data_IF_445961469259
#
_entry.id   IF_445961469259
#
_cell.length_a   1.000
_cell.length_b   1.000
_cell.length_c   1.000
_cell.angle_alpha   90.00
_cell.angle_beta   90.00
_cell.angle_gamma   90.00
#
_symmetry.space_group_name_H-M   'P 1'
#
loop_
_entity.id
_entity.type
_entity.pdbx_description
1 polymer ?
#
# COMPACT_ATOMS: atom_id res chain seq x y z
N UNK A 1 2.57 36.32 25.32
CA UNK A 1 1.35 34.73 24.68
C UNK A 1 0.35 35.17 23.92
N UNK A 2 0.21 35.27 23.03
CA UNK A 2 -0.78 35.75 21.74
C UNK A 2 -1.41 34.52 21.33
N UNK A 3 -3.03 34.54 21.60
CA UNK A 3 -3.81 33.56 21.24
C UNK A 3 -4.31 34.72 20.26
N UNK A 4 -3.84 33.73 18.88
CA UNK A 4 -4.41 34.37 17.32
C UNK A 4 -5.82 33.78 17.44
N UNK A 5 -6.67 33.88 17.77
CA UNK A 5 -8.54 33.31 17.65
C UNK A 5 -8.71 34.09 15.57
N UNK A 6 -8.39 32.80 15.19
CA UNK A 6 -8.45 33.05 13.95
C UNK A 6 -9.99 32.33 13.46
N UNK A 7 -10.65 32.62 13.28
CA UNK A 7 -12.34 32.64 13.54
C UNK A 7 -12.88 32.93 11.77
N UNK A 8 -13.28 31.48 11.27
CA UNK A 8 -13.13 31.50 9.34
C UNK A 8 -14.80 31.66 9.50
N UNK A 9 -15.23 32.90 10.08
CA UNK A 9 -16.77 33.46 9.74
C UNK A 9 -16.64 34.14 8.57
N UNK A 10 -15.99 33.80 7.16
CA UNK A 10 -16.32 34.19 6.02
C UNK A 10 -17.45 34.30 5.22
N UNK A 11 -18.94 34.60 5.65
CA UNK A 11 -19.63 34.55 4.93
C UNK A 11 -19.28 34.56 3.34
N UNK A 12 -19.87 33.58 2.59
CA UNK A 12 -19.53 33.41 0.95
C UNK A 12 -20.68 34.12 0.92
N UNK A 13 -19.71 34.80 -0.36
CA UNK A 13 -20.98 35.59 -1.28
C UNK A 13 -21.94 35.29 -2.26
N UNK A 14 -23.24 35.57 -1.68
CA UNK A 14 -24.44 35.38 -2.51
C UNK A 14 -24.39 35.93 -4.07
N UNK A 15 -24.33 35.05 -4.85
CA UNK A 15 -24.50 35.22 -6.19
C UNK A 15 -25.60 36.16 -6.61
N UNK A 16 -25.36 37.67 -6.75
CA UNK A 16 -26.54 38.57 -6.94
C UNK A 16 -27.24 38.43 -8.49
N UNK A 17 -26.92 37.67 -9.71
CA UNK A 17 -27.53 37.01 -10.60
C UNK A 17 -27.53 36.00 -11.11
N UNK A 18 -28.43 35.13 -11.10
CA UNK A 18 -28.42 33.95 -11.60
C UNK A 18 -29.77 33.23 -11.99
N UNK A 19 -29.58 33.00 -13.06
CA UNK A 19 -30.80 32.16 -13.96
C UNK A 19 -30.78 30.85 -13.68
N UNK A 20 -31.95 30.20 -13.61
CA UNK A 20 -32.67 29.18 -12.47
C UNK A 20 -31.47 27.94 -12.64
N UNK A 21 -31.07 27.64 -13.59
CA UNK A 21 -29.71 26.75 -13.27
C UNK A 21 -28.34 26.81 -12.93
N UNK A 22 -27.30 27.92 -12.70
CA UNK A 22 -26.57 27.93 -12.08
C UNK A 22 -26.91 28.37 -10.48
N UNK A 23 -28.61 28.82 -10.04
CA UNK A 23 -28.75 28.99 -8.61
C UNK A 23 -29.24 27.28 -8.46
N UNK A 24 -29.59 26.43 -9.17
CA UNK A 24 -29.84 25.21 -8.59
C UNK A 24 -28.11 24.52 -8.31
N UNK A 25 -27.64 24.67 -9.13
CA UNK A 25 -25.93 24.39 -8.91
C UNK A 25 -25.27 24.25 -7.58
N UNK A 26 -25.62 26.19 -7.59
CA UNK A 26 -24.97 26.23 -5.94
C UNK A 26 -25.90 25.93 -4.83
N UNK A 27 -26.73 25.59 -5.21
CA UNK A 27 -27.80 25.36 -4.09
C UNK A 27 -27.74 23.45 -3.63
N UNK A 28 -27.77 22.91 -4.84
CA UNK A 28 -26.87 21.48 -4.80
C UNK A 28 -25.96 21.26 -3.62
N UNK A 29 -24.75 21.94 -4.15
CA UNK A 29 -23.71 22.05 -3.83
C UNK A 29 -23.89 22.46 -2.45
N UNK A 30 -24.48 23.63 -1.87
CA UNK A 30 -24.20 23.59 -0.98
C UNK A 30 -25.20 22.81 0.20
N UNK A 31 -26.08 22.19 -0.32
CA UNK A 31 -27.07 21.64 0.33
C UNK A 31 -26.26 19.91 0.58
N UNK A 32 -25.22 19.55 -0.70
CA UNK A 32 -24.50 18.24 -0.09
C UNK A 32 -23.60 19.01 0.67
N UNK A 33 -22.37 19.51 0.72
CA UNK A 33 -22.07 20.33 1.76
C UNK A 33 -22.76 20.04 3.27
N UNK A 34 -23.68 21.01 3.46
CA UNK A 34 -24.39 21.04 4.67
C UNK A 34 -24.69 19.11 5.40
N UNK A 35 -24.98 18.49 4.37
CA UNK A 35 -25.40 17.11 4.40
C UNK A 35 -24.10 15.84 4.94
N UNK A 36 -22.90 15.97 4.19
CA UNK A 36 -21.35 16.01 4.54
C UNK A 36 -21.07 16.37 5.86
N UNK A 37 -21.22 17.49 6.05
CA UNK A 37 -20.82 18.09 8.16
C UNK A 37 -21.53 17.71 8.65
N UNK A 38 -23.26 17.84 8.71
CA UNK A 38 -24.30 16.83 9.44
C UNK A 38 -23.30 15.06 9.59
N UNK A 39 -23.53 14.28 8.75
CA UNK A 39 -22.92 13.19 8.28
C UNK A 39 -21.30 12.95 9.62
N UNK A 40 -20.81 14.23 9.08
CA UNK A 40 -18.79 13.97 9.63
C UNK A 40 -19.36 14.33 11.20
N UNK A 41 -20.17 15.15 11.57
CA UNK A 41 -19.94 15.72 12.99
C UNK A 41 -21.17 14.25 13.98
N UNK A 42 -22.14 13.15 13.16
CA UNK A 42 -22.39 12.60 14.10
C UNK A 42 -21.63 11.30 14.13
N UNK A 43 -20.91 10.92 12.90
CA UNK A 43 -19.57 10.12 12.77
C UNK A 43 -18.81 10.23 14.64
N UNK A 44 -18.14 11.67 14.16
CA UNK A 44 -17.35 12.59 15.09
C UNK A 44 -17.91 12.21 16.50
N UNK A 45 -19.12 11.98 16.81
CA UNK A 45 -20.11 11.99 18.10
C UNK A 45 -20.19 10.84 18.19
N UNK A 46 -20.17 9.54 17.65
CA UNK A 46 -20.42 7.85 17.84
C UNK A 46 -18.88 7.74 18.38
N UNK A 47 -18.04 8.30 17.45
CA UNK A 47 -16.35 7.44 17.89
C UNK A 47 -16.10 7.45 19.77
N UNK A 48 -16.64 8.59 20.57
CA UNK A 48 -15.89 8.42 21.67
C UNK A 48 -16.96 7.13 22.43
N UNK A 49 -17.87 7.10 21.95
CA UNK A 49 -19.17 6.04 22.62
C UNK A 49 -18.99 4.51 21.76
N UNK A 50 -17.98 4.49 20.77
CA UNK A 50 -18.17 3.14 19.86
C UNK A 50 -17.37 1.99 20.88
N UNK A 51 -18.02 1.25 21.63
CA UNK A 51 -17.41 0.14 21.81
C UNK A 51 -16.37 -0.67 20.76
N UNK A 52 -15.26 -0.71 21.20
CA UNK A 52 -13.90 -1.43 20.66
C UNK A 52 -14.20 -3.02 20.41
N UNK A 53 -14.46 -3.37 19.50
CA UNK A 53 -14.45 -4.85 19.22
C UNK A 53 -13.18 -5.44 19.69
N UNK A 54 -12.53 -6.41 20.69
CA UNK A 54 -10.89 -6.64 20.28
C UNK A 54 -11.00 -7.87 18.87
N UNK A 55 -10.18 -7.70 18.19
CA UNK A 55 -9.54 -8.86 16.76
C UNK A 55 -8.54 -9.52 17.12
N UNK A 56 -8.51 -10.77 17.19
CA UNK A 56 -7.13 -11.36 17.25
C UNK A 56 -7.18 -11.61 15.69
N UNK A 57 -5.91 -11.32 14.84
CA UNK A 57 -6.06 -11.46 13.54
C UNK A 57 -4.39 -12.70 14.03
N UNK A 58 -4.70 -14.05 13.00
CA UNK A 58 -3.35 -14.50 12.56
C UNK A 58 -2.42 -13.60 11.54
N UNK A 59 -1.25 -13.89 12.02
CA UNK A 59 -0.44 -13.96 10.99
C UNK A 59 0.53 -14.98 10.81
N UNK A 60 0.81 -14.93 9.27
CA UNK A 60 1.71 -16.40 9.04
C UNK A 60 3.18 -15.34 8.69
N UNK A 61 4.00 -15.78 9.18
CA UNK A 61 5.65 -15.40 9.03
C UNK A 61 6.28 -16.20 8.28
N UNK A 62 7.19 -15.68 7.41
CA UNK A 62 8.09 -16.26 7.04
C UNK A 62 9.48 -17.03 7.98
N UNK A 63 10.02 -18.01 8.34
CA UNK A 63 11.27 -18.07 8.96
C UNK A 63 12.38 -17.81 8.32
N UNK A 64 12.29 -17.34 7.51
CA UNK A 64 13.98 -16.88 6.87
C UNK A 64 14.31 -15.41 6.54
N UNK A 65 12.57 -14.54 6.07
CA UNK A 65 12.80 -13.62 5.56
C UNK A 65 12.45 -12.72 6.71
N UNK A 66 11.55 -12.68 7.43
CA UNK A 66 10.32 -12.38 7.98
C UNK A 66 9.54 -11.49 8.30
N UNK A 67 9.15 -11.36 6.75
CA UNK A 67 8.00 -10.94 6.51
C UNK A 67 7.16 -11.73 6.97
N UNK A 68 5.40 -10.93 6.54
CA UNK A 68 4.52 -11.28 7.03
C UNK A 68 2.95 -11.55 6.04
N UNK A 69 2.04 -12.59 6.00
CA UNK A 69 0.87 -12.91 5.54
C UNK A 69 0.07 -12.96 5.95
N UNK A 70 -1.25 -12.34 5.72
CA UNK A 70 -2.66 -12.54 6.12
C UNK A 70 -3.27 -14.39 5.99
N UNK A 71 -2.51 -14.70 4.55
CA UNK A 71 -3.44 -16.16 4.41
C UNK A 71 -1.76 -16.82 4.39
N UNK A 72 -2.24 -18.24 4.97
CA UNK A 72 -1.55 -19.05 4.38
C UNK A 72 -0.73 -19.59 3.59
N UNK A 73 -1.80 -19.87 2.63
CA UNK A 73 -1.27 -20.15 1.06
C UNK A 73 -0.21 -19.22 0.62
N UNK A 74 -0.53 -17.75 0.98
CA UNK A 74 0.48 -16.92 0.23
C UNK A 74 1.93 -16.87 0.85
N UNK A 75 1.83 -17.01 2.30
CA UNK A 75 2.97 -17.30 3.07
C UNK A 75 3.74 -18.50 2.46
N UNK A 76 3.03 -19.70 2.27
CA UNK A 76 3.73 -20.98 1.59
C UNK A 76 4.45 -20.72 -0.28
N UNK A 77 3.96 -19.93 -0.95
CA UNK A 77 3.74 -19.57 -1.78
C UNK A 77 5.49 -18.82 -2.10
N UNK A 78 5.39 -17.91 -0.73
CA UNK A 78 6.63 -17.34 -0.75
C UNK A 78 7.75 -17.99 -0.59
N UNK A 79 7.78 -18.57 0.96
CA UNK A 79 8.30 -19.98 1.37
C UNK A 79 9.25 -20.58 0.49
N UNK A 80 8.51 -20.74 -0.70
CA UNK A 80 8.92 -22.00 -1.84
C UNK A 80 9.92 -20.96 -2.42
N UNK A 81 9.67 -19.88 -2.75
CA UNK A 81 10.27 -18.66 -3.39
C UNK A 81 11.27 -17.88 -2.46
N UNK A 82 11.91 -18.08 -1.88
CA UNK A 82 12.28 -16.97 -0.64
C UNK A 82 13.67 -17.18 -0.71
N UNK A 83 14.75 -16.00 -1.30
CA UNK A 83 15.66 -16.27 -1.72
C UNK A 83 16.61 -16.38 -0.47
N UNK A 84 16.05 -16.31 0.99
CA UNK A 84 16.58 -16.43 2.25
C UNK A 84 16.33 -18.02 2.62
N UNK A 85 15.59 -18.98 1.85
CA UNK A 85 15.54 -20.20 2.30
C UNK A 85 16.23 -20.49 1.45
N UNK A 86 17.11 -21.62 2.20
CA UNK A 86 18.36 -22.55 1.90
C UNK A 86 17.86 -23.50 0.81
N UNK A 87 16.94 -23.94 1.26
CA UNK A 87 16.40 -24.85 0.51
C UNK A 87 16.12 -24.67 -1.27
N UNK A 88 15.67 -23.48 -1.13
CA UNK A 88 15.21 -22.73 -2.72
C UNK A 88 16.70 -23.18 -3.39
N UNK A 89 17.44 -22.64 -3.05
CA UNK A 89 18.77 -22.11 -3.75
C UNK A 89 18.74 -21.16 -4.87
N UNK A 90 17.93 -20.35 -4.05
CA UNK A 90 17.77 -19.07 -4.97
C UNK A 90 18.91 -17.83 -4.54
N UNK A 91 19.38 -17.23 -5.77
CA UNK A 91 20.53 -16.83 -5.34
C UNK A 91 19.96 -15.62 -6.29
N UNK A 92 20.18 -14.14 -5.19
CA UNK A 92 19.52 -12.61 -5.61
C UNK A 92 20.88 -12.43 -6.45
N UNK A 93 22.47 -12.86 -6.20
CA UNK A 93 23.62 -12.01 -6.07
C UNK A 93 24.44 -13.22 -7.42
N UNK A 94 23.87 -13.76 -8.19
CA UNK A 94 24.68 -14.56 -9.11
C UNK A 94 25.32 -13.72 -9.77
N UNK A 95 26.78 -13.63 -9.41
CA UNK A 95 27.77 -12.68 -10.51
C UNK A 95 26.89 -12.90 -12.07
N UNK A 96 26.53 -14.30 -12.41
CA UNK A 96 26.36 -14.29 -14.03
C UNK A 96 25.62 -14.19 -14.35
N UNK A 97 24.25 -13.30 -13.52
CA UNK A 97 22.87 -13.23 -14.04
C UNK A 97 23.12 -11.84 -14.98
N UNK A 98 22.80 -11.96 -16.02
CA UNK A 98 22.26 -10.98 -17.00
C UNK A 98 21.43 -10.12 -16.71
N UNK A 99 21.52 -9.11 -16.34
CA UNK A 99 20.06 -8.40 -16.27
C UNK A 99 19.79 -8.10 -17.17
N UNK A 100 18.49 -8.68 -17.72
CA UNK A 100 17.75 -8.23 -19.38
C UNK A 100 17.15 -7.17 -18.48
N UNK A 101 17.47 -6.20 -19.94
CA UNK A 101 17.20 -4.72 -20.18
C UNK A 101 16.46 -3.92 -18.92
N UNK A 102 17.29 -3.14 -17.94
CA UNK A 102 16.95 -2.53 -16.77
C UNK A 102 15.72 -1.15 -17.23
N UNK A 103 15.27 -2.13 -16.77
CA UNK A 103 13.52 -0.89 -16.44
C UNK A 103 13.99 -0.96 -15.05
N UNK A 104 13.99 0.74 -15.29
CA UNK A 104 14.56 1.16 -14.01
C UNK A 104 13.36 1.51 -12.56
N UNK A 105 13.42 0.15 -11.91
CA UNK A 105 12.59 0.28 -10.75
C UNK A 105 12.88 -0.44 -10.04
N UNK A 106 12.66 0.73 -8.52
CA UNK A 106 13.40 -0.21 -7.48
C UNK A 106 13.01 -1.48 -6.95
N UNK A 107 14.14 -2.26 -7.13
CA UNK A 107 14.16 -4.00 -7.38
C UNK A 107 15.19 -4.04 -5.86
N UNK A 108 14.52 -4.09 -4.58
CA UNK A 108 15.70 -4.66 -3.64
C UNK A 108 16.09 -3.91 -2.10
N UNK A 109 15.25 -2.59 -2.57
CA UNK A 109 14.96 -2.40 -1.41
C UNK A 109 13.19 -2.77 -0.17
N UNK A 110 14.24 -2.99 0.81
CA UNK A 110 13.18 -3.47 1.92
C UNK A 110 12.10 -2.29 1.89
N UNK A 111 12.34 -1.06 2.09
CA UNK A 111 11.30 0.28 2.33
C UNK A 111 10.39 0.35 0.82
N UNK A 112 10.68 -0.50 -0.22
CA UNK A 112 9.68 -0.30 -1.43
C UNK A 112 8.45 -1.21 -1.25
N UNK A 113 7.52 -0.37 -0.61
CA UNK A 113 6.42 -0.25 -0.10
C UNK A 113 5.17 0.16 -1.37
N UNK A 114 5.51 -0.55 -2.79
CA UNK A 114 4.54 0.01 -3.54
C UNK A 114 3.58 -0.51 -3.40
N UNK A 115 2.17 -0.07 -2.92
CA UNK A 115 0.87 -0.68 -2.52
C UNK A 115 -0.39 -0.82 -3.51
N UNK A 116 0.05 -0.06 -4.55
CA UNK A 116 -1.09 0.42 -5.90
C UNK A 116 0.05 0.01 -7.64
N UNK A 117 -0.64 -0.42 -7.86
CA UNK A 117 0.18 -0.98 -9.34
C UNK A 117 -1.04 0.00 -9.86
N UNK A 118 -0.21 1.55 -10.63
CA UNK A 118 -1.79 1.69 -11.53
C UNK A 118 -0.64 1.65 -13.16
N UNK A 119 -1.49 0.82 -13.77
CA UNK A 119 -1.26 0.27 -15.42
C UNK A 119 0.14 0.01 -16.09
N UNK A 120 1.31 0.84 -15.38
CA UNK A 120 2.86 0.66 -16.30
C UNK A 120 3.91 -0.46 -15.60
N UNK A 121 3.14 -0.92 -14.70
CA UNK A 121 4.14 -1.96 -13.99
C UNK A 121 3.47 -3.26 -14.67
N UNK A 122 3.91 -3.48 -16.05
CA UNK A 122 4.22 -4.13 -16.76
C UNK A 122 5.93 -5.18 -16.77
N UNK A 123 6.23 -5.16 -15.68
CA UNK A 123 7.28 -5.67 -14.58
C UNK A 123 6.61 -6.96 -13.75
N UNK A 124 5.60 -7.51 -14.45
CA UNK A 124 5.14 -9.08 -13.80
C UNK A 124 5.81 -10.20 -14.40
N UNK A 125 6.21 -9.98 -15.29
CA UNK A 125 7.38 -10.57 -15.97
C UNK A 125 8.80 -10.67 -14.76
N UNK A 126 9.36 -11.71 -13.76
CA UNK A 126 9.80 -12.07 -13.60
C UNK A 126 11.44 -12.32 -14.52
N UNK A 127 12.55 -11.28 -13.30
CA UNK A 127 13.53 -11.83 -13.50
C UNK A 127 13.60 -13.10 -13.41
N UNK A 128 13.36 -14.62 -13.58
CA UNK A 128 13.30 -15.79 -13.06
C UNK A 128 14.47 -15.85 -12.18
N UNK A 129 14.17 -15.91 -10.51
CA UNK A 129 14.82 -16.68 -9.71
C UNK A 129 15.56 -17.37 -9.93
N UNK A 130 16.37 -17.75 -10.30
CA UNK A 130 17.39 -19.24 -11.39
C UNK A 130 17.51 -19.86 -9.78
N UNK A 131 16.36 -20.93 -10.07
CA UNK A 131 16.19 -22.02 -9.39
C UNK A 131 17.38 -23.30 -9.66
N UNK A 132 17.93 -23.82 -8.62
CA UNK A 132 18.79 -24.73 -8.88
C UNK A 132 20.09 -24.06 -9.79
N UNK A 133 20.77 -22.78 -9.47
CA UNK A 133 21.98 -22.25 -9.75
C UNK A 133 23.13 -23.53 -9.96
N UNK A 134 23.78 -23.60 -10.49
CA UNK A 134 24.94 -24.51 -10.76
C UNK A 134 26.15 -24.55 -9.62
N UNK A 135 26.54 -23.16 -9.33
CA UNK A 135 27.09 -22.64 -8.59
C UNK A 135 27.46 -23.34 -7.16
N UNK A 136 25.69 -23.34 -6.83
CA UNK A 136 25.52 -24.23 -5.32
C UNK A 136 26.20 -25.55 -4.89
N UNK A 137 26.64 -25.89 -5.98
CA UNK A 137 27.43 -27.35 -6.31
C UNK A 137 28.72 -27.27 -5.49
N UNK A 138 28.83 -26.49 -6.50
CA UNK A 138 31.16 -26.05 -6.08
C UNK A 138 31.05 -25.75 -4.86
N UNK A 139 30.17 -25.48 -3.83
CA UNK A 139 30.27 -25.41 -2.48
C UNK A 139 30.06 -26.91 -1.57
N UNK A 140 28.76 -27.49 -2.09
CA UNK A 140 28.81 -28.49 -1.60
C UNK A 140 29.88 -29.58 -1.84
N UNK A 141 30.23 -29.59 -2.89
CA UNK A 141 31.58 -30.26 -2.91
C UNK A 141 33.16 -29.77 -2.52
N UNK A 142 33.07 -28.67 -2.14
CA UNK A 142 34.11 -27.92 -1.37
C UNK A 142 34.18 -28.33 0.16
N UNK A 143 33.20 -28.55 0.84
CA UNK A 143 33.40 -28.80 2.05
C UNK A 143 33.82 -30.76 2.54
#
# INVERSE_FOLDING_TARGET
MDHTDGSPTGRRPFPESLTAAPYVDWLVRVLLEAADEERSALRAARLPTAVTIPVAVVRHQCPYCRRTWAKRPAATAHVARCWSNPEVRSCKTCEHHEPGEAAGGCWGDPYCNCPEVPEGCAVGAATPLITDCPLWRLVDDAE
#
